data_IF_067367579356
#
_entry.id   IF_067367579356
#
_cell.length_a   1.000
_cell.length_b   1.000
_cell.length_c   1.000
_cell.angle_alpha   90.00
_cell.angle_beta   90.00
_cell.angle_gamma   90.00
#
_symmetry.space_group_name_H-M   'P 1'
#
loop_
_entity.id
_entity.type
_entity.pdbx_description
1 polymer ?
#
# COMPACT_ATOMS: atom_id res chain seq x y z
N UNK A 1 2.49 0.89 -5.77
CA UNK A 1 2.30 0.26 -4.59
C UNK A 1 0.86 -0.79 -4.44
N UNK A 2 0.92 -1.94 -4.59
CA UNK A 2 -0.39 -2.52 -4.61
C UNK A 2 -0.67 -3.13 -3.26
N UNK A 3 -2.01 -3.57 -3.00
CA UNK A 3 -2.31 -4.45 -1.88
C UNK A 3 -3.44 -5.33 -2.31
N UNK A 4 -3.53 -6.67 -1.53
CA UNK A 4 -4.72 -7.66 -2.15
C UNK A 4 -5.99 -7.44 -1.63
N UNK A 5 -7.05 -7.44 -2.33
CA UNK A 5 -8.11 -7.26 -1.67
C UNK A 5 -8.88 -8.53 -0.61
N UNK A 6 -8.31 -9.46 -1.12
CA UNK A 6 -8.63 -10.76 -0.03
C UNK A 6 -7.48 -11.64 0.68
N UNK A 7 -6.47 -10.34 0.80
CA UNK A 7 -4.95 -10.96 1.92
C UNK A 7 -5.08 -11.53 2.61
N UNK A 8 -4.62 -12.52 2.65
CA UNK A 8 -4.42 -12.98 3.93
C UNK A 8 -2.85 -13.71 5.04
N UNK A 9 -1.75 -13.02 4.51
CA UNK A 9 -0.56 -13.49 4.76
C UNK A 9 0.23 -12.33 4.95
N UNK A 10 -0.01 -11.26 4.35
CA UNK A 10 0.35 -9.76 4.97
C UNK A 10 -0.99 -9.33 5.59
N UNK A 11 -0.36 -9.41 7.38
CA UNK A 11 -0.84 -8.81 8.04
C UNK A 11 -0.62 -7.41 9.01
N UNK A 12 -1.17 -6.10 9.01
CA UNK A 12 -2.24 -6.02 8.39
C UNK A 12 -2.08 -5.72 6.79
N UNK A 13 -3.12 -5.85 6.17
CA UNK A 13 -3.78 -5.64 4.26
C UNK A 13 -3.01 -4.62 3.99
N UNK A 14 -3.02 -3.57 5.05
CA UNK A 14 -2.95 -1.86 4.68
C UNK A 14 -1.24 -2.00 4.70
N UNK A 15 -0.25 -2.81 5.60
CA UNK A 15 0.71 -2.87 5.51
C UNK A 15 1.65 -2.72 3.89
N UNK A 16 0.85 -3.45 3.10
CA UNK A 16 1.46 -2.97 1.73
C UNK A 16 1.37 -1.56 0.95
N UNK A 17 0.93 -0.99 1.73
CA UNK A 17 0.51 0.83 1.20
C UNK A 17 1.35 1.76 2.39
N UNK A 18 2.00 1.02 3.15
CA UNK A 18 2.73 1.72 4.52
C UNK A 18 1.89 2.21 5.76
N UNK A 19 0.47 1.57 5.76
CA UNK A 19 -0.13 1.77 6.92
C UNK A 19 0.29 1.07 7.56
N UNK A 20 -0.10 0.82 8.99
CA UNK A 20 -0.02 0.02 10.15
C UNK A 20 -1.05 -0.31 11.25
N UNK A 21 -1.26 -0.66 12.06
CA UNK A 21 -2.08 -0.99 13.32
C UNK A 21 -1.38 0.39 14.19
N UNK A 22 -2.32 0.55 14.80
CA UNK A 22 -2.29 2.03 16.03
C UNK A 22 -1.52 1.63 16.80
N UNK A 23 -0.44 2.61 17.74
CA UNK A 23 0.27 1.71 18.82
C UNK A 23 -0.85 1.16 20.14
N UNK A 24 0.05 0.42 20.48
CA UNK A 24 -0.82 -0.31 21.50
C UNK A 24 -2.29 -0.74 21.47
N UNK A 25 -3.11 -1.10 20.40
CA UNK A 25 -4.15 -1.97 19.97
C UNK A 25 -4.20 -2.77 20.01
N UNK A 26 -3.09 -3.97 20.02
CA UNK A 26 -2.81 -4.86 20.28
C UNK A 26 -3.05 -5.96 18.92
N UNK A 27 -2.89 -5.58 17.62
CA UNK A 27 -3.75 -5.57 16.33
C UNK A 27 -4.64 -5.72 16.29
N UNK A 28 -5.62 -4.90 17.15
CA UNK A 28 -6.83 -4.90 16.38
C UNK A 28 -7.04 -4.09 15.14
N UNK A 29 -7.89 -4.23 14.76
CA UNK A 29 -8.27 -3.71 12.70
C UNK A 29 -8.57 -1.78 13.10
N UNK A 30 -7.98 -1.52 13.82
CA UNK A 30 -7.49 -0.24 14.15
C UNK A 30 -6.36 0.55 13.22
N UNK A 31 -6.30 0.65 12.27
CA UNK A 31 -5.22 0.95 10.96
C UNK A 31 -5.21 2.58 10.89
N UNK A 32 -3.86 3.00 11.62
CA UNK A 32 -3.43 4.24 10.92
C UNK A 32 -3.22 4.63 9.51
N UNK A 33 -3.61 5.68 8.90
CA UNK A 33 -3.55 5.63 7.57
C UNK A 33 -2.21 6.51 7.27
N UNK A 34 -1.34 6.22 6.20
CA UNK A 34 -0.32 6.84 5.70
C UNK A 34 0.00 8.14 6.35
N UNK A 35 -1.26 8.63 6.05
CA UNK A 35 -1.15 10.49 5.76
C UNK A 35 -0.77 11.07 7.48
N UNK A 36 -1.44 10.12 8.39
CA UNK A 36 -1.46 10.38 9.73
C UNK A 36 -0.37 9.38 10.86
N UNK A 37 0.38 8.91 9.62
CA UNK A 37 1.85 7.69 10.36
C UNK A 37 2.61 9.10 10.62
N UNK A 38 3.73 8.84 11.88
CA UNK A 38 5.07 9.28 11.59
C UNK A 38 5.83 9.29 10.91
N UNK A 39 6.56 8.55 10.24
CA UNK A 39 6.88 7.72 9.06
C UNK A 39 6.84 9.00 7.96
N UNK A 40 5.49 9.25 7.74
CA UNK A 40 4.92 10.29 6.92
C UNK A 40 5.01 11.98 7.28
N UNK A 41 5.07 11.77 8.46
CA UNK A 41 4.50 13.39 8.84
C UNK A 41 5.99 14.28 9.35
N UNK A 42 6.90 13.12 9.52
CA UNK A 42 8.52 13.57 9.87
C UNK A 42 8.91 13.32 8.80
N UNK A 43 8.49 13.04 7.50
CA UNK A 43 9.27 12.41 6.44
C UNK A 43 10.33 11.89 6.10
N UNK A 44 10.34 10.99 7.29
CA UNK A 44 11.86 9.96 7.36
C UNK A 44 12.71 9.17 6.56
N UNK A 45 11.90 8.80 5.23
CA UNK A 45 12.59 8.27 4.07
C UNK A 45 11.44 8.75 2.83
N UNK A 46 11.20 10.15 2.75
CA UNK A 46 10.38 11.41 1.77
C UNK A 46 9.39 10.33 1.41
N UNK A 47 8.34 10.31 1.69
CA UNK A 47 7.18 9.58 1.58
C UNK A 47 6.27 10.96 1.35
N UNK A 48 6.46 12.19 2.33
CA UNK A 48 5.34 13.16 1.95
C UNK A 48 5.75 13.78 0.74
N UNK A 49 7.42 14.25 0.48
CA UNK A 49 7.59 14.63 -0.73
C UNK A 49 7.26 14.05 -2.27
N UNK A 50 7.46 12.32 -1.88
CA UNK A 50 6.93 11.82 -2.83
C UNK A 50 5.09 11.86 -2.98
N UNK A 51 4.85 11.95 -2.16
CA UNK A 51 2.81 12.09 -2.35
C UNK A 51 2.97 13.64 -2.60
N UNK A 52 3.29 14.78 -2.26
CA UNK A 52 3.10 16.04 -2.72
C UNK A 52 3.57 16.12 -3.89
N UNK A 53 4.56 15.12 -4.78
CA UNK A 53 5.12 15.09 -6.38
C UNK A 53 4.37 14.34 -7.07
N UNK A 54 3.04 13.82 -6.43
CA UNK A 54 2.03 12.91 -7.03
C UNK A 54 2.69 11.50 -7.59
N UNK A 55 4.01 10.94 -6.86
CA UNK A 55 5.00 9.89 -7.31
C UNK A 55 4.91 8.70 -6.57
N UNK A 56 3.68 8.75 -5.86
CA UNK A 56 3.04 7.49 -4.95
C UNK A 56 1.92 7.21 -5.87
N UNK A 57 1.78 5.67 -6.10
CA UNK A 57 0.87 5.02 -6.73
C UNK A 57 0.01 4.18 -5.96
N UNK A 58 -1.68 4.30 -5.63
CA UNK A 58 -2.06 3.04 -4.71
C UNK A 58 -2.53 2.27 -5.88
N UNK A 59 -2.52 1.18 -5.80
CA UNK A 59 -2.97 -0.34 -6.99
C UNK A 59 -3.41 -1.05 -5.79
N UNK A 60 -4.78 -1.51 -6.31
CA UNK A 60 -5.41 -2.53 -5.30
C UNK A 60 -5.60 -4.21 -6.45
N UNK A 61 -4.95 -5.39 -6.15
CA UNK A 61 -5.24 -6.51 -6.92
C UNK A 61 -6.21 -7.31 -6.36
N UNK A 62 -6.95 -7.78 -7.71
CA UNK A 62 -8.14 -8.52 -7.13
C UNK A 62 -7.66 -10.11 -6.71
N UNK A 63 -7.90 -9.96 -5.80
CA UNK A 63 -7.68 -11.88 -5.24
C UNK A 63 -7.08 -11.88 -3.87
N UNK A 64 -6.03 -12.95 -3.77
CA UNK A 64 -5.34 -13.47 -2.44
C UNK A 64 -3.84 -12.84 -2.74
N UNK A 65 -3.09 -13.32 -1.67
CA UNK A 65 -1.75 -12.55 -1.79
C UNK A 65 -0.76 -13.17 -3.47
N UNK A 66 -0.47 -12.32 -3.57
CA UNK A 66 0.71 -12.34 -4.97
C UNK A 66 -0.71 -12.81 -5.97
N UNK A 67 -1.68 -13.23 -5.98
CA UNK A 67 -2.71 -13.59 -7.28
C UNK A 67 -3.43 -12.47 -7.75
N UNK A 68 -3.12 -12.34 -8.96
CA UNK A 68 -3.58 -11.12 -10.45
C UNK A 68 -3.66 -12.02 -11.80
N UNK A 69 -4.68 -11.54 -12.81
CA UNK A 69 -4.48 -12.17 -13.40
C UNK A 69 -2.97 -11.50 -14.57
N UNK A 70 -2.97 -12.19 -15.53
CA UNK A 70 -1.72 -11.89 -16.66
C UNK A 70 -2.49 -10.29 -17.37
N UNK A 71 -3.78 -9.98 -17.30
CA UNK A 71 -4.48 -9.04 -18.04
C UNK A 71 -4.24 -8.04 -17.13
N UNK A 72 -4.67 -8.13 -15.24
CA UNK A 72 -4.35 -7.02 -14.52
C UNK A 72 -2.86 -6.25 -14.79
N UNK A 73 -1.87 -7.41 -14.33
CA UNK A 73 -0.80 -7.35 -15.03
C UNK A 73 0.38 -6.35 -15.87
N UNK A 74 -0.42 -6.55 -17.42
CA UNK A 74 0.04 -6.01 -18.50
C UNK A 74 -0.82 -4.76 -18.23
N UNK A 75 -2.10 -4.93 -17.87
CA UNK A 75 -3.06 -3.27 -18.20
C UNK A 75 -2.54 -2.31 -16.54
N UNK A 76 -2.46 -2.46 -15.56
CA UNK A 76 -2.14 -1.60 -14.67
C UNK A 76 -0.80 -1.27 -13.91
N UNK A 77 0.29 -2.44 -14.53
CA UNK A 77 1.57 -2.37 -14.24
C UNK A 77 2.49 -2.50 -15.47
N UNK A 78 2.42 -3.37 -16.30
CA UNK A 78 3.42 -3.27 -17.23
C UNK A 78 3.24 -1.93 -18.21
N UNK A 79 2.03 -1.61 -19.27
CA UNK A 79 2.14 -0.63 -19.85
C UNK A 79 2.07 0.70 -19.28
N UNK A 80 1.41 1.10 -17.99
CA UNK A 80 1.70 2.07 -17.65
C UNK A 80 2.67 2.98 -16.77
N UNK A 81 3.94 1.58 -16.36
CA UNK A 81 5.43 1.89 -15.67
C UNK A 81 6.29 1.27 -15.99
N UNK A 82 7.03 0.11 -17.49
CA UNK A 82 7.65 -0.30 -17.69
C UNK A 82 8.08 -0.44 -18.93
N UNK A 83 7.82 0.82 -19.65
CA UNK A 83 8.13 0.74 -21.42
C UNK A 83 9.63 0.81 -21.59
#
# INVERSE_FOLDING_TARGET
MSKAEREKTVLPRDSSWFEYYADGSGKSEDIVPLRESDIYKEDWIGLKILDEANKLVFLTTPGGHMLFSDAWLLEDIIIPYLQ
#
